data_IF_410052650502
#
_entry.id   IF_410052650502
#
_cell.length_a   1.000
_cell.length_b   1.000
_cell.length_c   1.000
_cell.angle_alpha   90.00
_cell.angle_beta   90.00
_cell.angle_gamma   90.00
#
_symmetry.space_group_name_H-M   'P 1'
#
loop_
_entity.id
_entity.type
_entity.pdbx_description
1 polymer ?
#
# COMPACT_ATOMS: atom_id res chain seq x y z
N UNK A 1 20.32 -13.04 -41.02
CA UNK A 1 20.55 -12.56 -39.68
C UNK A 1 19.92 -11.03 -39.25
N UNK A 2 18.72 -11.10 -39.91
CA UNK A 2 18.20 -9.97 -39.35
C UNK A 2 16.69 -9.76 -38.75
N UNK A 3 15.94 -10.81 -38.74
CA UNK A 3 15.23 -11.62 -37.36
C UNK A 3 15.00 -10.92 -36.13
N UNK A 4 16.20 -11.05 -35.47
CA UNK A 4 16.89 -11.19 -33.50
C UNK A 4 16.27 -9.54 -33.44
N UNK A 5 17.04 -8.96 -34.05
CA UNK A 5 16.70 -6.91 -33.85
C UNK A 5 15.54 -6.93 -33.36
N UNK A 6 14.49 -7.36 -34.61
CA UNK A 6 13.26 -7.11 -34.51
C UNK A 6 11.97 -7.38 -33.36
N UNK A 7 12.42 -8.88 -32.43
CA UNK A 7 11.71 -9.43 -31.41
C UNK A 7 12.65 -8.35 -30.15
N UNK A 8 14.04 -7.99 -30.30
CA UNK A 8 14.40 -7.25 -29.08
C UNK A 8 13.21 -5.83 -28.30
N UNK A 9 12.88 -5.24 -29.79
CA UNK A 9 12.21 -4.13 -29.58
C UNK A 9 10.92 -4.75 -29.11
N UNK A 10 10.44 -5.34 -29.77
CA UNK A 10 8.67 -5.81 -29.19
C UNK A 10 8.39 -6.72 -27.89
N UNK A 11 9.60 -6.57 -27.96
CA UNK A 11 9.86 -7.41 -25.80
C UNK A 11 9.86 -6.38 -25.23
N UNK A 12 10.67 -5.03 -25.15
CA UNK A 12 10.31 -3.84 -24.54
C UNK A 12 9.43 -3.33 -24.80
N UNK A 13 8.94 -3.15 -25.66
CA UNK A 13 7.67 -2.46 -26.14
C UNK A 13 6.40 -2.98 -25.45
N UNK A 14 6.63 -4.60 -25.21
CA UNK A 14 5.70 -5.33 -24.37
C UNK A 14 5.59 -4.91 -23.09
N UNK A 15 6.62 -5.23 -22.63
CA UNK A 15 6.88 -4.71 -20.92
C UNK A 15 6.29 -3.11 -20.71
N UNK A 16 7.07 -2.05 -21.86
CA UNK A 16 6.76 -0.69 -21.55
C UNK A 16 5.26 -0.39 -21.31
N UNK A 17 4.13 -1.15 -22.46
CA UNK A 17 2.66 -1.06 -22.03
C UNK A 17 1.68 -1.67 -20.93
N UNK A 18 2.52 -2.64 -20.34
CA UNK A 18 2.47 -3.00 -19.22
C UNK A 18 2.72 -1.77 -17.30
N UNK A 19 3.93 -1.60 -18.45
CA UNK A 19 4.84 -0.44 -17.23
C UNK A 19 3.76 0.84 -16.43
N UNK A 20 2.80 1.28 -16.87
CA UNK A 20 2.52 2.74 -17.05
C UNK A 20 0.98 1.93 -16.39
N UNK A 21 0.14 1.38 -17.01
CA UNK A 21 -0.88 0.72 -15.70
C UNK A 21 -0.57 0.22 -14.42
N UNK A 22 0.85 -0.45 -14.15
CA UNK A 22 0.98 -1.06 -12.88
C UNK A 22 1.70 0.18 -12.17
N UNK A 23 2.07 1.38 -12.66
CA UNK A 23 2.62 2.19 -12.05
C UNK A 23 2.17 2.53 -10.74
N UNK A 24 0.61 3.11 -11.02
CA UNK A 24 0.35 3.44 -9.92
C UNK A 24 0.02 2.50 -8.35
N UNK A 25 -0.48 1.19 -8.95
CA UNK A 25 -0.44 -0.12 -7.85
C UNK A 25 1.08 -0.11 -7.01
N UNK A 26 1.98 0.12 -8.05
CA UNK A 26 3.25 -0.39 -7.52
C UNK A 26 4.07 0.70 -6.39
N UNK A 27 3.39 2.31 -7.18
CA UNK A 27 3.75 3.20 -6.29
C UNK A 27 2.83 3.17 -5.12
N UNK A 28 1.98 2.48 -4.79
CA UNK A 28 1.38 2.35 -3.65
C UNK A 28 1.74 1.03 -2.45
N UNK A 29 2.23 0.27 -3.50
CA UNK A 29 2.85 -0.76 -2.52
C UNK A 29 4.01 -0.39 -2.06
N UNK A 30 5.05 0.51 -2.80
CA UNK A 30 5.87 0.67 -2.32
C UNK A 30 5.56 2.07 -0.89
N UNK A 31 4.77 2.50 -0.98
CA UNK A 31 4.59 3.29 -0.31
C UNK A 31 3.88 2.80 1.52
N UNK A 32 2.97 1.36 1.06
CA UNK A 32 2.50 0.53 1.71
C UNK A 32 3.45 -0.20 2.79
N UNK A 33 4.58 -0.94 1.88
CA UNK A 33 6.10 -1.47 2.81
C UNK A 33 6.88 -0.55 3.06
N UNK A 34 7.44 0.42 2.34
CA UNK A 34 8.27 1.18 2.62
C UNK A 34 7.89 2.61 3.91
N UNK A 35 7.06 2.47 4.48
CA UNK A 35 6.20 3.13 5.92
C UNK A 35 6.82 4.64 6.05
N UNK A 36 6.34 4.89 4.83
CA UNK A 36 7.37 6.59 5.33
C UNK A 36 6.56 7.42 6.51
N UNK A 37 5.71 7.09 6.99
CA UNK A 37 4.88 7.30 8.33
C UNK A 37 4.67 6.35 8.70
N UNK A 38 4.99 6.16 10.45
CA UNK A 38 4.56 5.02 11.20
C UNK A 38 3.24 4.84 11.79
N UNK A 39 2.70 6.12 11.92
CA UNK A 39 1.62 6.92 12.58
C UNK A 39 1.21 8.44 12.64
N UNK A 40 -0.15 8.56 13.03
CA UNK A 40 -0.67 9.76 13.18
C UNK A 40 -1.48 9.66 14.43
N UNK A 41 -1.15 10.51 15.58
CA UNK A 41 -1.80 11.12 16.76
C UNK A 41 -3.14 12.48 16.08
N UNK A 42 -4.06 11.91 16.84
CA UNK A 42 -5.59 12.31 16.57
C UNK A 42 -5.57 12.86 18.47
N UNK A 43 -6.99 13.91 18.30
CA UNK A 43 -7.58 13.98 19.54
C UNK A 43 -9.22 14.23 19.76
N UNK A 44 -9.41 13.51 20.27
CA UNK A 44 -11.15 13.51 20.22
C UNK A 44 -11.85 14.38 20.74
N UNK A 45 -12.73 14.49 19.60
CA UNK A 45 -13.82 16.41 20.21
C UNK A 45 -15.00 15.96 21.26
N UNK A 46 -15.19 14.47 21.44
CA UNK A 46 -16.65 14.08 21.93
C UNK A 46 -15.85 12.83 22.14
N UNK A 47 -17.00 11.74 23.44
CA UNK A 47 -16.64 10.98 23.39
C UNK A 47 -17.14 9.99 22.35
N UNK A 48 -16.65 8.79 22.15
CA UNK A 48 -16.91 7.91 21.03
C UNK A 48 -16.38 6.34 20.84
N UNK A 49 -17.47 5.72 20.72
CA UNK A 49 -17.22 4.23 20.24
C UNK A 49 -16.34 4.14 19.25
N UNK A 50 -15.47 3.21 19.82
CA UNK A 50 -14.96 2.70 18.10
C UNK A 50 -14.35 1.15 18.59
N UNK A 51 -15.34 0.22 17.43
CA UNK A 51 -15.76 -1.24 18.10
C UNK A 51 -16.54 -1.24 19.68
N UNK A 52 -16.25 -2.17 19.91
CA UNK A 52 -16.05 -2.46 21.63
C UNK A 52 -15.50 -1.50 22.74
N UNK A 53 -15.09 -0.64 22.16
CA UNK A 53 -13.73 0.29 23.32
C UNK A 53 -14.80 1.64 23.09
N UNK A 54 -15.04 2.71 24.39
CA UNK A 54 -15.45 4.19 24.63
C UNK A 54 -13.90 4.38 24.88
N UNK A 55 -13.62 5.44 24.03
CA UNK A 55 -12.83 6.80 24.16
C UNK A 55 -13.29 7.48 24.33
N UNK A 56 -13.40 8.34 25.54
CA UNK A 56 -13.55 9.57 26.13
C UNK A 56 -13.05 10.38 25.49
N UNK A 57 -13.70 11.89 25.30
CA UNK A 57 -13.62 13.65 24.50
C UNK A 57 -12.14 13.68 25.08
N UNK A 58 -11.31 14.42 24.17
CA UNK A 58 -10.03 15.27 24.64
C UNK A 58 -8.56 13.61 24.48
N UNK A 59 -9.18 12.92 24.89
CA UNK A 59 -8.26 11.73 24.97
C UNK A 59 -7.60 11.73 23.38
N UNK A 60 -5.85 11.57 23.54
CA UNK A 60 -4.88 11.49 22.34
C UNK A 60 -5.13 9.63 21.88
N UNK A 61 -5.51 9.97 20.59
CA UNK A 61 -5.41 8.28 20.21
C UNK A 61 -4.07 8.58 19.35
N UNK A 62 -3.52 7.31 19.15
CA UNK A 62 -2.32 6.66 18.13
C UNK A 62 -3.13 5.72 16.98
N UNK A 63 -2.96 6.55 15.69
CA UNK A 63 -3.21 5.71 14.80
C UNK A 63 -2.34 4.70 14.00
N UNK A 64 -1.85 3.58 14.46
CA UNK A 64 -0.83 2.93 14.14
C UNK A 64 -0.50 2.76 12.45
N UNK A 65 -0.31 3.27 11.29
CA UNK A 65 -0.54 3.03 10.07
C UNK A 65 0.80 1.39 9.77
N UNK A 66 1.57 1.42 10.62
CA UNK A 66 2.81 0.22 10.44
C UNK A 66 1.68 -1.00 10.62
N UNK A 67 0.54 -1.42 12.04
CA UNK A 67 0.05 -2.25 11.76
C UNK A 67 -0.75 -2.90 10.71
N UNK A 68 -1.71 -1.56 10.30
CA UNK A 68 -2.41 -1.78 9.50
C UNK A 68 -1.76 -2.09 8.04
N UNK A 69 -0.79 -1.84 7.76
CA UNK A 69 0.12 -1.88 6.30
C UNK A 69 0.56 -3.47 6.45
N UNK A 70 0.45 -4.16 7.80
CA UNK A 70 0.50 -5.63 8.07
C UNK A 70 -0.68 -6.34 8.45
N UNK A 71 -1.78 -6.03 8.45
CA UNK A 71 -3.16 -6.89 8.09
C UNK A 71 -3.50 -7.70 7.40
N UNK A 72 -2.94 -9.00 7.52
CA UNK A 72 -3.86 -9.92 6.87
C UNK A 72 -5.16 -10.05 6.39
N UNK A 73 -5.95 -9.55 6.92
CA UNK A 73 -7.61 -9.42 6.64
C UNK A 73 -7.57 -8.24 5.23
N UNK A 74 -6.71 -7.68 5.21
CA UNK A 74 -6.65 -6.53 4.07
C UNK A 74 -5.57 -6.79 2.85
N UNK A 75 -4.83 -7.15 3.22
CA UNK A 75 -3.12 -7.41 2.29
C UNK A 75 -3.03 -9.36 2.50
N UNK A 76 -3.35 -9.86 1.88
CA UNK A 76 -2.65 -11.36 2.09
C UNK A 76 -1.56 -11.32 1.40
N UNK A 77 -0.89 -12.01 2.47
CA UNK A 77 0.74 -12.24 2.71
C UNK A 77 1.64 -10.80 2.62
N UNK A 78 1.12 -10.50 3.77
CA UNK A 78 1.29 -8.68 3.95
C UNK A 78 2.80 -8.29 3.94
N UNK A 79 3.18 -9.38 4.38
CA UNK A 79 4.91 -9.18 4.06
C UNK A 79 5.54 -9.34 2.71
N UNK A 80 4.89 -9.34 1.63
CA UNK A 80 5.45 -9.53 0.09
C UNK A 80 5.04 -8.26 -0.25
N UNK A 81 6.05 -7.73 -1.33
CA UNK A 81 5.93 -6.84 -2.55
C UNK A 81 4.79 -7.75 -3.59
N UNK A 82 3.69 -6.74 -3.64
CA UNK A 82 3.27 -7.35 -5.14
C UNK A 82 2.06 -8.32 -4.82
N UNK A 83 1.36 -8.46 -3.50
CA UNK A 83 0.09 -9.14 -2.92
C UNK A 83 -1.55 -8.87 -3.75
N UNK A 84 -1.00 -7.45 -4.67
CA UNK A 84 -3.12 -7.74 -5.06
C UNK A 84 -2.57 -8.60 -6.51
N UNK A 85 -3.35 -9.68 -6.49
CA UNK A 85 -3.80 -10.28 -7.51
C UNK A 85 -4.06 -9.67 -8.78
#
# INVERSE_FOLDING_TARGET
MLGRRFDIFRAIASKQRVGLACFHQHSNEFIRHGNPAIGLFRRTSRDVRLGNVMIPKDSTVWIAYLARNYDAAQFPEPARLGNKS
#
